data_IF_995004794572
#
_entry.id   IF_995004794572
#
_cell.length_a   1.000
_cell.length_b   1.000
_cell.length_c   1.000
_cell.angle_alpha   90.00
_cell.angle_beta   90.00
_cell.angle_gamma   90.00
#
_symmetry.space_group_name_H-M   'P 1'
#
loop_
_entity.id
_entity.type
_entity.pdbx_description
1 polymer ?
#
# COMPACT_ATOMS: atom_id res chain seq x y z
N UNK A 1 -7.10 6.80 8.48
CA UNK A 1 -6.03 7.67 9.17
C UNK A 1 -5.42 8.53 8.08
N UNK A 2 -5.31 9.56 8.09
CA UNK A 2 -4.36 10.01 6.99
C UNK A 2 -2.71 9.75 7.23
N UNK A 3 -2.58 8.57 6.84
CA UNK A 3 -1.17 8.27 7.18
C UNK A 3 -0.29 8.91 6.06
N UNK A 4 -0.49 9.99 4.66
CA UNK A 4 0.38 10.66 4.48
C UNK A 4 1.16 11.96 5.05
N UNK A 5 0.18 12.75 5.18
CA UNK A 5 0.42 13.13 6.48
C UNK A 5 0.96 13.19 7.17
N UNK A 6 1.16 11.91 8.40
CA UNK A 6 1.89 11.29 9.30
C UNK A 6 3.06 10.97 8.96
N UNK A 7 3.46 10.20 7.62
CA UNK A 7 4.44 10.18 7.15
C UNK A 7 5.02 11.96 6.85
N UNK A 8 4.47 12.18 5.96
CA UNK A 8 5.55 13.80 5.91
C UNK A 8 5.72 14.64 6.99
N UNK A 9 5.21 14.34 8.19
CA UNK A 9 5.90 14.97 9.37
C UNK A 9 7.05 14.63 9.82
N UNK A 10 7.47 13.28 9.45
CA UNK A 10 8.75 12.66 9.75
C UNK A 10 9.85 12.62 8.28
N UNK A 11 9.24 13.94 7.50
CA UNK A 11 10.21 14.19 6.22
C UNK A 11 10.03 12.69 5.62
N UNK A 12 9.25 11.99 5.47
CA UNK A 12 9.35 10.72 4.72
C UNK A 12 8.27 10.63 3.38
N UNK A 13 8.29 10.90 2.17
CA UNK A 13 7.75 11.13 0.61
C UNK A 13 6.79 9.87 1.29
N UNK A 14 5.08 10.35 0.66
CA UNK A 14 4.33 9.40 1.07
C UNK A 14 3.07 9.50 -0.29
N UNK A 15 2.63 9.17 -0.53
CA UNK A 15 1.33 9.38 -1.87
C UNK A 15 0.11 7.73 -1.34
N UNK A 16 -1.02 8.76 -1.75
CA UNK A 16 -2.15 7.83 -1.63
C UNK A 16 -2.40 7.16 -2.64
N UNK A 17 -2.89 5.94 -3.23
CA UNK A 17 -3.22 5.10 -4.10
C UNK A 17 -4.55 5.03 -4.13
N UNK A 18 -5.67 5.40 -4.83
CA UNK A 18 -7.16 4.81 -4.44
C UNK A 18 -7.47 3.91 -6.20
N UNK A 19 -6.63 4.50 -7.34
CA UNK A 19 -7.03 3.59 -8.56
C UNK A 19 -5.92 2.65 -9.13
N UNK A 20 -6.07 0.83 -8.80
CA UNK A 20 -5.11 0.80 -8.69
C UNK A 20 -4.63 0.54 -10.73
N UNK A 21 -4.55 1.19 -11.47
CA UNK A 21 -3.71 2.01 -12.89
C UNK A 21 -2.61 2.65 -12.40
N UNK A 22 -2.80 3.57 -10.87
CA UNK A 22 -2.09 4.03 -10.96
C UNK A 22 -1.07 3.96 -9.84
N UNK A 23 -1.06 2.26 -9.60
CA UNK A 23 -0.16 1.95 -8.88
C UNK A 23 1.51 1.15 -9.19
N UNK A 24 0.90 0.73 -10.24
CA UNK A 24 2.94 1.06 -10.92
C UNK A 24 3.70 1.94 -11.25
N UNK A 25 2.92 3.29 -11.52
CA UNK A 25 3.91 4.54 -10.96
C UNK A 25 3.89 4.97 -10.14
N UNK A 26 2.98 4.86 -9.23
CA UNK A 26 3.56 5.24 -7.83
C UNK A 26 4.83 4.38 -7.11
N UNK A 27 4.43 2.85 -7.11
CA UNK A 27 5.35 2.20 -6.93
C UNK A 27 6.90 2.89 -7.52
N UNK A 28 7.41 2.83 -8.70
CA UNK A 28 8.15 3.93 -9.47
C UNK A 28 8.66 5.15 -8.51
N UNK A 29 7.78 5.77 -8.46
CA UNK A 29 8.04 7.23 -7.63
C UNK A 29 8.72 6.91 -6.17
N UNK A 30 8.01 5.81 -5.40
CA UNK A 30 8.87 5.60 -3.96
C UNK A 30 10.07 5.03 -4.22
N UNK A 31 10.52 4.04 -5.42
CA UNK A 31 11.88 3.45 -5.69
C UNK A 31 13.03 4.19 -6.04
N UNK A 32 12.24 5.11 -6.68
CA UNK A 32 13.24 7.01 -7.02
C UNK A 32 13.45 6.84 -5.44
N UNK A 33 12.64 7.87 -4.84
CA UNK A 33 12.62 8.34 -3.56
C UNK A 33 13.77 7.09 -2.71
N UNK A 34 13.28 6.18 -2.34
CA UNK A 34 14.16 5.25 -1.73
C UNK A 34 15.67 5.00 -2.32
N UNK A 35 15.71 4.88 -3.60
CA UNK A 35 17.18 5.21 -4.03
C UNK A 35 17.78 6.41 -3.99
N UNK A 36 17.00 7.34 -3.75
CA UNK A 36 17.70 8.89 -3.26
C UNK A 36 18.08 8.71 -1.66
N UNK A 37 17.82 7.81 -0.68
CA UNK A 37 17.92 7.61 0.71
C UNK A 37 16.88 8.85 1.26
N UNK A 38 15.61 8.54 0.90
CA UNK A 38 14.54 9.29 1.21
C UNK A 38 13.54 8.00 1.49
N UNK A 39 13.19 7.92 3.04
CA UNK A 39 11.97 6.49 2.93
C UNK A 39 10.85 7.25 2.32
N UNK A 40 10.02 6.04 2.08
CA UNK A 40 8.76 6.58 1.03
C UNK A 40 7.74 5.74 1.77
N UNK A 41 6.14 5.93 1.75
CA UNK A 41 5.15 4.97 2.41
C UNK A 41 4.28 5.26 0.99
N UNK A 42 4.01 4.24 0.46
CA UNK A 42 2.37 4.12 -0.25
C UNK A 42 1.38 3.53 0.52
N UNK A 43 0.46 4.49 0.22
CA UNK A 43 -1.13 4.34 1.08
C UNK A 43 -2.16 3.66 -0.02
N UNK A 44 -2.12 2.50 0.09
CA UNK A 44 -3.01 1.71 -1.02
C UNK A 44 -4.26 1.91 -0.41
N UNK A 45 -5.20 2.20 -0.99
CA UNK A 45 -6.88 2.01 -0.66
C UNK A 45 -7.68 0.42 -1.64
N UNK A 46 -7.72 -0.13 -0.99
CA UNK A 46 -8.21 -1.75 -1.12
C UNK A 46 -9.35 -1.97 -0.71
N UNK A 47 -10.27 -2.69 -1.64
CA UNK A 47 -11.83 -2.91 -0.88
C UNK A 47 -11.67 -4.16 0.67
N UNK A 48 -12.33 -4.24 1.18
CA UNK A 48 -12.61 -4.91 2.41
C UNK A 48 -13.14 -5.93 2.14
N UNK A 49 -12.24 -6.83 1.88
CA UNK A 49 -12.66 -8.24 1.37
C UNK A 49 -12.93 -8.89 2.38
N UNK A 50 -14.45 -9.85 2.85
CA UNK A 50 -13.99 -10.73 4.11
C UNK A 50 -12.98 -12.40 3.54
N UNK A 51 -13.07 -12.24 2.27
CA UNK A 51 -12.13 -13.58 2.03
C UNK A 51 -10.46 -13.40 2.55
N UNK A 52 -10.27 -12.13 2.84
CA UNK A 52 -8.78 -11.71 2.92
C UNK A 52 -8.59 -11.23 4.27
N UNK A 53 -9.45 -11.07 5.16
CA UNK A 53 -10.00 -10.79 6.32
C UNK A 53 -8.83 -11.52 7.49
N UNK A 54 -8.90 -12.83 7.28
CA UNK A 54 -7.56 -13.26 8.09
C UNK A 54 -7.05 -14.76 7.14
N UNK A 55 -6.01 -14.89 7.44
CA UNK A 55 -5.13 -16.00 6.95
C UNK A 55 -6.39 -17.43 7.04
N UNK A 56 -6.70 -17.57 8.32
CA UNK A 56 -7.61 -18.59 8.06
C UNK A 56 -8.56 -18.94 7.29
N UNK A 57 -9.55 -18.04 6.73
CA UNK A 57 -10.53 -17.76 5.84
C UNK A 57 -9.36 -17.96 5.12
N UNK A 58 -8.77 -17.19 4.43
CA UNK A 58 -7.93 -17.15 3.07
C UNK A 58 -7.63 -19.03 2.73
N UNK A 59 -7.00 -19.23 3.55
CA UNK A 59 -6.50 -20.50 3.43
C UNK A 59 -7.67 -21.87 3.77
N UNK A 60 -8.76 -21.72 4.05
CA UNK A 60 -9.65 -22.31 4.00
C UNK A 60 -10.36 -22.39 2.76
N UNK A 61 -10.61 -21.45 2.06
CA UNK A 61 -11.38 -21.35 0.85
C UNK A 61 -10.25 -21.86 -0.15
N UNK A 62 -9.39 -21.88 -0.36
CA UNK A 62 -8.04 -22.03 -1.26
C UNK A 62 -7.82 -23.72 -0.98
N UNK A 63 -8.39 -24.47 -0.02
CA UNK A 63 -8.12 -25.87 0.12
C UNK A 63 -9.40 -26.71 -0.88
N UNK A 64 -10.59 -25.70 -1.48
CA UNK A 64 -11.59 -26.07 -1.66
C UNK A 64 -12.00 -25.75 -2.99
N UNK A 65 -11.03 -25.23 -3.52
CA UNK A 65 -11.07 -24.96 -5.38
C UNK A 65 -9.77 -25.42 -5.92
#
# INVERSE_FOLDING_TARGET
PDFVKLAESFGVYAERVEDPRNLKQAIVRCLKETRNGRTALLDVVTVSDPRYATPETYFKTSRLS
#
